data_IF_970185260988
#
_entry.id   IF_970185260988
#
_cell.length_a   1.000
_cell.length_b   1.000
_cell.length_c   1.000
_cell.angle_alpha   90.00
_cell.angle_beta   90.00
_cell.angle_gamma   90.00
#
_symmetry.space_group_name_H-M   'P 1'
#
loop_
_entity.id
_entity.type
_entity.pdbx_description
1 polymer ?
#
# COMPACT_ATOMS: atom_id res chain seq x y z
N UNK A 1 6.79 6.36 -21.03
CA UNK A 1 5.85 6.48 -20.39
C UNK A 1 4.87 8.06 -19.97
N UNK A 2 3.61 8.38 -20.09
CA UNK A 2 3.47 9.45 -19.67
C UNK A 2 3.05 9.47 -18.23
N UNK A 3 2.62 10.17 -17.86
CA UNK A 3 2.18 10.70 -16.60
C UNK A 3 0.78 10.13 -16.74
N UNK A 4 0.22 10.61 -17.44
CA UNK A 4 -1.66 10.25 -17.37
C UNK A 4 -1.72 8.62 -17.67
N UNK A 5 -0.56 7.99 -18.51
CA UNK A 5 -1.00 6.47 -18.72
C UNK A 5 -0.15 6.07 -16.95
N UNK A 6 0.90 6.59 -16.14
CA UNK A 6 1.30 6.14 -15.20
C UNK A 6 0.09 6.03 -14.05
N UNK A 7 -0.78 7.56 -13.94
CA UNK A 7 -1.82 7.98 -13.01
C UNK A 7 -2.80 6.53 -13.09
N UNK A 8 -2.86 6.27 -14.53
CA UNK A 8 -3.96 5.11 -14.62
C UNK A 8 -3.28 3.77 -14.40
N UNK A 9 -2.24 3.34 -14.45
CA UNK A 9 -1.90 2.42 -14.23
C UNK A 9 -1.46 2.09 -12.35
N UNK A 10 -1.36 2.96 -11.63
CA UNK A 10 -1.68 3.32 -10.61
C UNK A 10 -2.35 3.01 -9.95
N UNK A 11 -3.98 3.71 -10.59
CA UNK A 11 -5.21 3.21 -10.50
C UNK A 11 -6.05 1.80 -10.40
N UNK A 12 -5.43 1.55 -11.52
CA UNK A 12 -5.45 -0.08 -11.95
C UNK A 12 -5.24 -1.07 -11.08
N UNK A 13 -3.70 -0.75 -10.54
CA UNK A 13 -2.89 -1.63 -9.43
C UNK A 13 -3.71 -1.03 -7.67
N UNK A 14 -4.37 -0.10 -7.62
CA UNK A 14 -4.70 -0.15 -6.22
C UNK A 14 -6.36 -0.55 -6.72
N UNK A 15 -7.12 -0.60 -7.71
CA UNK A 15 -8.43 -1.61 -7.54
C UNK A 15 -8.06 -2.85 -7.39
N UNK A 16 -6.97 -3.82 -8.65
CA UNK A 16 -6.76 -4.80 -8.40
C UNK A 16 -6.35 -5.40 -7.08
N UNK A 17 -5.61 -5.17 -6.11
CA UNK A 17 -4.55 -5.02 -5.15
C UNK A 17 -6.31 -4.81 -4.01
N UNK A 18 -7.12 -3.82 -4.41
CA UNK A 18 -8.52 -3.88 -3.00
C UNK A 18 -9.27 -5.04 -3.71
N UNK A 19 -9.71 -5.19 -4.37
CA UNK A 19 -10.24 -6.40 -5.02
C UNK A 19 -9.49 -8.02 -4.36
N UNK A 20 -8.31 -8.12 -4.79
CA UNK A 20 -7.53 -9.04 -4.09
C UNK A 20 -7.51 -9.42 -2.64
N UNK A 21 -7.42 -8.28 -2.25
CA UNK A 21 -7.55 -8.25 -0.42
C UNK A 21 -8.82 -8.54 -0.51
N UNK A 22 -9.52 -7.98 -0.65
CA UNK A 22 -11.31 -7.93 -0.23
C UNK A 22 -11.58 -9.46 0.15
N UNK A 23 -11.30 -10.37 -0.95
CA UNK A 23 -11.55 -11.70 -0.91
C UNK A 23 -10.83 -12.52 0.16
N UNK A 24 -10.10 -11.93 0.72
CA UNK A 24 -9.36 -12.61 2.31
C UNK A 24 -10.43 -12.07 3.54
N UNK A 25 -10.98 -11.05 3.54
CA UNK A 25 -12.29 -11.49 4.26
C UNK A 25 -13.23 -11.95 4.66
N UNK A 26 -13.41 -12.21 3.51
CA UNK A 26 -14.60 -13.79 3.47
C UNK A 26 -13.90 -14.96 3.40
N UNK A 27 -12.95 -15.01 3.85
CA UNK A 27 -12.20 -16.65 4.48
C UNK A 27 -12.86 -17.27 5.55
N UNK A 28 -13.00 -18.38 5.75
CA UNK A 28 -13.84 -18.96 6.87
C UNK A 28 -12.62 -18.57 8.01
N UNK A 29 -13.47 -18.60 8.95
CA UNK A 29 -12.96 -17.87 10.43
C UNK A 29 -11.66 -18.40 10.83
N UNK A 30 -11.53 -19.93 10.87
CA UNK A 30 -10.50 -21.16 11.13
C UNK A 30 -9.54 -20.42 10.82
N UNK A 31 -9.42 -20.78 9.05
CA UNK A 31 -8.67 -20.50 8.35
C UNK A 31 -7.64 -18.88 8.57
N UNK A 32 -8.78 -17.85 8.70
CA UNK A 32 -8.37 -16.40 9.24
C UNK A 32 -7.58 -16.47 10.69
N UNK A 33 -7.95 -17.44 11.54
CA UNK A 33 -7.30 -17.19 12.82
C UNK A 33 -6.06 -17.82 12.84
N UNK A 34 -5.93 -19.18 11.98
CA UNK A 34 -4.40 -19.87 11.58
C UNK A 34 -3.52 -19.07 11.99
N UNK A 35 -2.59 -19.78 13.16
CA UNK A 35 -1.35 -18.90 13.49
C UNK A 35 -0.37 -19.88 13.07
N UNK A 36 0.51 -19.49 11.79
CA UNK A 36 1.51 -20.20 11.07
C UNK A 36 2.57 -21.02 12.11
N UNK A 37 3.07 -21.88 12.11
CA UNK A 37 4.14 -22.81 12.92
C UNK A 37 5.00 -22.19 12.84
N UNK A 38 5.58 -20.91 12.34
CA UNK A 38 7.16 -20.14 12.71
C UNK A 38 6.52 -18.90 13.73
N UNK A 39 5.44 -18.93 13.86
CA UNK A 39 5.33 -17.98 15.00
C UNK A 39 4.52 -16.34 13.98
N UNK A 40 4.40 -16.79 12.97
CA UNK A 40 4.20 -15.40 12.41
C UNK A 40 2.77 -14.78 12.41
N UNK A 41 2.70 -13.88 11.67
CA UNK A 41 0.72 -13.67 11.59
C UNK A 41 0.00 -14.09 11.27
N UNK A 42 -1.03 -14.58 11.64
CA UNK A 42 -2.40 -15.17 10.98
C UNK A 42 -3.25 -13.72 9.68
N UNK A 43 -3.79 -14.39 8.97
CA UNK A 43 -4.35 -13.60 7.83
C UNK A 43 -4.98 -12.32 8.76
N UNK A 44 -5.75 -12.57 9.73
CA UNK A 44 -6.41 -11.12 10.63
C UNK A 44 -5.77 -10.21 10.85
N UNK A 45 -4.19 -10.80 11.50
CA UNK A 45 -3.20 -9.51 12.29
C UNK A 45 -2.45 -8.83 10.63
N UNK A 46 -2.54 -9.60 9.61
CA UNK A 46 -2.47 -9.29 8.46
C UNK A 46 -2.80 -8.25 7.88
N UNK A 47 -4.30 -7.78 7.87
CA UNK A 47 -5.22 -7.43 7.49
C UNK A 47 -5.10 -6.06 8.26
N UNK A 48 -5.18 -6.09 9.44
CA UNK A 48 -5.30 -5.27 10.55
C UNK A 48 -3.77 -4.70 10.01
N UNK A 49 -2.41 -5.12 9.87
CA UNK A 49 -1.43 -4.46 9.85
C UNK A 49 -1.38 -3.63 8.42
N UNK A 50 -2.00 -4.30 7.12
CA UNK A 50 -2.19 -3.59 5.91
C UNK A 50 -3.06 -2.02 6.27
N UNK A 51 -3.55 -1.81 6.79
CA UNK A 51 -4.81 -0.78 7.24
C UNK A 51 -4.12 0.22 8.56
N UNK A 52 -3.50 -0.35 9.44
CA UNK A 52 -2.50 0.35 10.19
C UNK A 52 -1.44 1.11 8.91
N UNK A 53 -0.19 0.15 8.56
CA UNK A 53 0.32 1.20 7.54
C UNK A 53 -0.05 2.32 7.06
N UNK A 54 -0.82 2.18 6.43
CA UNK A 54 -1.67 2.89 5.03
C UNK A 54 -2.39 3.77 6.10
N UNK A 55 -3.23 3.99 7.17
CA UNK A 55 -3.20 5.20 7.85
C UNK A 55 -2.10 5.81 8.34
N UNK A 56 -1.29 5.32 8.54
CA UNK A 56 0.32 6.70 8.80
C UNK A 56 0.71 6.87 7.28
N UNK A 57 1.05 6.36 6.33
CA UNK A 57 1.38 6.76 4.99
C UNK A 57 0.42 7.71 4.49
N UNK A 58 -0.83 7.43 4.52
CA UNK A 58 -2.09 8.52 3.89
C UNK A 58 -1.62 9.77 4.71
N UNK A 59 -1.00 10.23 6.05
CA UNK A 59 -1.02 10.97 6.29
C UNK A 59 0.38 12.10 6.04
N UNK A 60 1.51 10.86 5.36
CA UNK A 60 2.13 11.65 4.00
C UNK A 60 1.84 11.92 2.90
N UNK A 61 1.14 10.89 2.81
CA UNK A 61 0.22 12.01 1.33
C UNK A 61 -0.68 12.68 1.60
N UNK A 62 -1.42 13.09 2.27
CA UNK A 62 -2.33 13.97 2.45
C UNK A 62 -1.89 15.10 2.72
N UNK A 63 -0.31 15.17 3.62
CA UNK A 63 0.63 16.29 3.61
C UNK A 63 1.27 16.59 2.08
N UNK A 64 1.60 15.74 1.56
CA UNK A 64 2.45 15.30 0.10
C UNK A 64 1.47 15.94 -1.05
N UNK A 65 -0.10 15.87 -1.07
CA UNK A 65 -0.49 16.45 -2.08
C UNK A 65 -0.80 17.72 -1.89
N UNK A 66 -1.09 17.88 -0.47
CA UNK A 66 -1.70 19.51 -0.51
C UNK A 66 -0.49 20.05 -1.16
N UNK A 67 0.65 19.90 -0.46
CA UNK A 67 1.81 20.68 -0.64
C UNK A 67 2.63 20.91 -2.19
N UNK A 68 2.17 19.66 -2.77
CA UNK A 68 2.26 19.13 -4.51
C UNK A 68 1.27 20.31 -4.95
N UNK A 69 0.06 20.77 -4.66
CA UNK A 69 -0.77 22.10 -5.32
C UNK A 69 -0.66 22.74 -4.57
N UNK A 70 0.19 23.78 -3.29
CA UNK A 70 0.55 24.81 -3.20
C UNK A 70 2.01 24.98 -4.00
N UNK A 71 2.33 24.25 -4.80
CA UNK A 71 3.93 24.25 -5.40
C UNK A 71 3.77 24.73 -6.93
N UNK A 72 2.28 24.45 -7.28
CA UNK A 72 1.99 24.59 -8.56
C UNK A 72 2.01 26.12 -9.07
N UNK A 73 2.09 27.14 -8.09
CA UNK A 73 1.93 28.29 -7.78
C UNK A 73 3.52 28.82 -8.03
N UNK A 74 4.38 28.00 -7.77
CA UNK A 74 5.85 28.98 -7.76
C UNK A 74 6.84 27.63 -8.35
N UNK A 75 6.23 26.59 -9.24
CA UNK A 75 6.88 25.47 -10.05
C UNK A 75 6.34 25.11 -11.69
N UNK A 76 7.32 25.20 -12.84
CA UNK A 76 7.27 24.92 -13.40
C UNK A 76 6.06 23.34 -14.06
N UNK A 77 5.03 22.87 -13.81
CA UNK A 77 5.08 21.51 -13.56
C UNK A 77 5.11 21.14 -15.02
N UNK A 78 5.65 21.53 -16.34
CA UNK A 78 5.93 20.91 -17.41
C UNK A 78 7.43 20.63 -17.57
N UNK A 79 8.22 21.77 -16.86
CA UNK A 79 9.56 21.12 -17.08
C UNK A 79 10.14 20.80 -15.64
N UNK A 80 9.18 20.27 -14.68
CA UNK A 80 9.84 18.74 -13.70
C UNK A 80 9.23 17.77 -14.47
N UNK A 81 7.92 17.61 -14.93
CA UNK A 81 7.63 16.53 -15.42
C UNK A 81 8.89 15.74 -16.88
N UNK A 82 9.41 16.71 -17.70
CA UNK A 82 10.41 16.21 -18.77
C UNK A 82 11.50 15.52 -18.19
N UNK A 83 11.69 15.73 -17.17
CA UNK A 83 13.00 15.09 -16.08
C UNK A 83 12.52 14.08 -15.20
N UNK A 84 11.10 13.99 -15.03
CA UNK A 84 10.56 12.80 -14.43
C UNK A 84 10.55 11.50 -14.29
N UNK A 85 11.33 10.65 -13.69
CA UNK A 85 11.31 9.78 -13.66
C UNK A 85 10.81 8.69 -12.40
N UNK A 86 9.58 7.61 -12.41
CA UNK A 86 9.26 7.41 -12.22
C UNK A 86 10.10 5.79 -11.40
N UNK A 87 10.52 5.81 -10.17
CA UNK A 87 10.99 4.72 -9.73
C UNK A 87 10.68 3.10 -9.39
N UNK A 88 10.18 2.85 -11.02
CA UNK A 88 9.25 1.45 -10.84
C UNK A 88 9.81 0.41 -10.06
N UNK A 89 11.31 0.09 -10.39
CA UNK A 89 11.89 -1.65 -10.02
C UNK A 89 12.08 -1.36 -8.56
N UNK A 90 12.10 0.09 -7.66
CA UNK A 90 12.89 0.00 -6.52
C UNK A 90 11.21 -0.02 -5.54
N UNK A 91 10.09 0.16 -6.58
CA UNK A 91 8.77 0.32 -5.51
C UNK A 91 8.36 -1.11 -5.86
N UNK A 92 8.69 -2.24 -7.13
CA UNK A 92 8.14 -3.08 -7.65
C UNK A 92 8.71 -4.23 -6.20
N UNK A 93 10.31 -3.96 -5.67
CA UNK A 93 10.26 -4.65 -4.97
C UNK A 93 10.20 -4.74 -3.21
N UNK A 94 9.11 -3.20 -3.25
CA UNK A 94 8.17 -3.29 -2.06
C UNK A 94 7.25 -4.72 -1.79
N UNK A 95 6.86 -4.83 -2.94
CA UNK A 95 5.81 -6.02 -3.33
C UNK A 95 6.19 -7.50 -3.18
N UNK A 96 7.47 -7.47 -3.14
CA UNK A 96 8.30 -8.91 -3.46
C UNK A 96 8.91 -9.02 -1.85
N UNK A 97 7.56 -10.68 -1.47
CA UNK A 97 7.66 -11.14 -0.66
C UNK A 97 9.20 -11.16 0.24
N UNK A 98 10.01 -11.37 1.22
CA UNK A 98 11.60 -11.30 2.13
C UNK A 98 12.25 -10.68 0.99
N UNK A 99 12.02 -9.70 0.13
CA UNK A 99 12.93 -9.24 -0.57
C UNK A 99 14.06 -8.43 0.01
N UNK A 100 13.80 -7.89 0.76
CA UNK A 100 14.41 -7.40 2.41
C UNK A 100 14.01 -7.67 3.70
N UNK A 101 14.59 -6.87 4.84
CA UNK A 101 14.00 -7.05 5.78
C UNK A 101 13.84 -5.47 6.16
N UNK A 102 12.31 -5.76 6.35
CA UNK A 102 11.29 -4.39 6.80
C UNK A 102 11.21 -4.04 8.15
N UNK A 103 12.27 -3.26 9.26
CA UNK A 103 11.42 -3.47 10.30
C UNK A 103 10.29 -2.67 10.46
N UNK A 104 9.23 -3.05 11.15
CA UNK A 104 8.28 -2.52 11.11
C UNK A 104 8.01 -2.43 13.37
N UNK A 105 7.57 -0.89 13.15
CA UNK A 105 7.23 0.10 13.85
C UNK A 105 6.12 -0.39 14.65
N UNK A 106 6.18 -0.34 16.03
CA UNK A 106 5.38 -0.75 17.41
C UNK A 106 4.32 -0.66 16.93
N UNK A 107 3.75 0.62 16.76
CA UNK A 107 2.41 1.38 16.23
C UNK A 107 2.37 0.87 14.98
N UNK A 108 2.43 -0.16 14.19
CA UNK A 108 2.04 -0.58 12.73
C UNK A 108 1.73 -2.15 13.19
N UNK A 109 1.55 -2.59 14.65
CA UNK A 109 1.57 -3.78 14.99
C UNK A 109 0.71 -3.79 15.62
N UNK A 110 -0.29 -5.51 14.58
CA UNK A 110 -1.80 -5.44 14.56
C UNK A 110 -1.97 -5.64 16.13
N UNK A 111 -3.03 -5.36 16.92
CA UNK A 111 -3.34 -5.45 18.36
C UNK A 111 -4.36 -6.53 18.35
N UNK A 112 -5.44 -6.53 17.13
CA UNK A 112 -6.66 -7.89 17.91
C UNK A 112 -7.90 -6.82 18.06
N UNK A 113 -7.16 -5.21 18.37
CA UNK A 113 -8.66 -4.69 19.04
C UNK A 113 -10.23 -3.94 18.44
N UNK A 114 -9.72 -3.74 16.92
CA UNK A 114 -10.72 -3.61 15.83
C UNK A 114 -11.27 -4.77 15.34
N UNK A 115 -12.44 -4.55 14.96
CA UNK A 115 -13.61 -5.86 14.52
C UNK A 115 -12.91 -5.90 13.19
N UNK A 116 -13.29 -6.75 12.45
CA UNK A 116 -12.86 -7.58 11.16
C UNK A 116 -13.99 -6.22 10.35
N UNK A 117 -15.27 -6.01 10.49
CA UNK A 117 -16.11 -5.24 9.69
C UNK A 117 -15.17 -3.77 9.75
N UNK A 118 -14.56 -3.50 10.91
CA UNK A 118 -14.00 -2.42 10.95
C UNK A 118 -12.89 -1.74 10.11
N UNK A 119 -11.79 -3.15 10.12
CA UNK A 119 -10.75 -3.06 9.47
C UNK A 119 -11.07 -3.27 7.91
N UNK A 120 -12.19 -3.74 7.77
CA UNK A 120 -12.69 -3.76 6.03
C UNK A 120 -13.15 -2.66 5.72
N UNK A 121 -14.09 -2.05 6.59
CA UNK A 121 -14.41 -0.93 5.99
C UNK A 121 -13.07 0.79 5.72
N UNK A 122 -12.39 0.50 6.83
CA UNK A 122 -11.15 1.46 6.99
C UNK A 122 -10.36 0.93 5.46
N UNK A 123 -10.05 -0.34 5.49
CA UNK A 123 -9.32 -0.98 4.13
C UNK A 123 -9.76 -0.02 2.58
N UNK A 124 -11.07 -0.26 2.69
CA UNK A 124 -11.82 0.58 1.62
C UNK A 124 -11.77 1.50 1.41
N UNK A 125 -11.85 2.65 2.89
CA UNK A 125 -11.86 4.14 2.56
C UNK A 125 -10.57 4.30 2.43
N UNK A 126 -9.63 3.94 2.76
CA UNK A 126 -7.99 4.56 2.53
C UNK A 126 -7.26 3.98 0.81
N UNK A 127 -8.26 3.52 0.33
CA UNK A 127 -7.89 3.23 -0.64
C UNK A 127 -8.55 4.21 -2.06
N UNK A 128 -9.94 4.08 -1.46
CA UNK A 128 -11.11 5.47 -2.02
C UNK A 128 -10.23 6.67 -1.93
N UNK A 129 -9.86 6.90 -0.67
CA UNK A 129 -8.98 7.84 -0.62
C UNK A 129 -7.92 8.04 -1.39
N UNK A 130 -6.84 7.38 -1.73
CA UNK A 130 -5.79 7.28 -2.90
C UNK A 130 -6.34 7.42 -3.87
N UNK A 131 -7.55 6.68 -4.61
CA UNK A 131 -7.70 6.98 -5.76
C UNK A 131 -8.63 8.45 -6.08
N UNK A 132 -8.83 9.22 -4.97
CA UNK A 132 -9.42 10.79 -5.15
C UNK A 132 -8.35 11.52 -4.84
N UNK A 133 -6.91 11.10 -4.67
CA UNK A 133 -5.85 12.28 -4.52
C UNK A 133 -5.46 11.87 -5.92
N UNK A 134 -5.71 10.73 -6.76
CA UNK A 134 -5.06 10.66 -8.27
C UNK A 134 -6.30 11.67 -9.11
N UNK A 135 -7.47 11.72 -8.67
CA UNK A 135 -8.04 12.28 -9.64
C UNK A 135 -8.13 14.02 -9.29
N UNK A 136 -7.45 14.53 -7.86
CA UNK A 136 -7.27 15.66 -7.87
C UNK A 136 -5.97 16.12 -8.69
N UNK A 137 -5.10 15.50 -8.92
CA UNK A 137 -3.56 15.90 -9.58
C UNK A 137 -3.50 14.81 -10.70
N UNK A 138 -4.45 15.17 -11.74
CA UNK A 138 -4.60 14.54 -12.51
C UNK A 138 -3.60 14.78 -13.95
N UNK A 139 -2.64 15.70 -14.03
CA UNK A 139 -2.01 16.52 -15.05
C UNK A 139 -0.65 16.39 -14.07
N UNK A 140 -0.12 15.33 -13.09
CA UNK A 140 1.19 15.41 -12.57
C UNK A 140 1.36 16.17 -11.73
N UNK A 141 0.39 16.96 -10.69
CA UNK A 141 1.11 17.71 -10.03
C UNK A 141 1.53 17.29 -8.45
N UNK A 142 1.35 15.93 -8.45
CA UNK A 142 1.50 15.23 -7.14
C UNK A 142 3.69 15.17 -7.73
N UNK A 143 4.07 15.13 -8.65
CA UNK A 143 5.44 15.33 -8.53
C UNK A 143 6.15 16.44 -8.16
N UNK A 144 5.59 17.52 -7.31
CA UNK A 144 5.85 19.09 -7.22
C UNK A 144 6.12 18.89 -6.15
N UNK A 145 6.25 17.45 -4.88
CA UNK A 145 7.04 17.42 -3.78
C UNK A 145 6.71 16.30 -3.36
N UNK A 146 8.17 16.11 -2.90
CA UNK A 146 8.68 14.59 -2.43
C UNK A 146 8.80 14.98 -0.53
N UNK A 147 8.64 13.94 0.20
CA UNK A 147 8.73 12.91 1.03
C UNK A 147 9.77 11.97 1.48
N UNK A 148 10.66 11.98 2.59
CA UNK A 148 11.43 11.12 2.22
C UNK A 148 10.70 9.60 2.95
N UNK A 149 11.18 8.11 2.55
CA UNK A 149 10.88 6.75 2.24
C UNK A 149 12.12 6.66 2.95
N UNK A 150 12.19 5.87 3.90
CA UNK A 150 13.43 5.30 4.54
C UNK A 150 13.26 3.96 4.53
N UNK A 151 12.27 3.14 3.84
CA UNK A 151 12.37 2.01 3.10
C UNK A 151 12.56 1.36 2.29
N UNK A 152 13.67 0.46 3.05
CA UNK A 152 14.60 0.00 1.55
C UNK A 152 15.31 1.09 0.58
N UNK A 153 15.76 1.88 1.50
CA UNK A 153 16.67 3.13 0.54
C UNK A 153 16.02 3.79 -0.60
N UNK A 154 14.62 3.86 -0.52
CA UNK A 154 13.73 4.58 -1.15
C UNK A 154 14.25 6.27 -1.73
N UNK A 155 14.61 6.83 -0.59
CA UNK A 155 15.01 8.35 -0.29
C UNK A 155 14.00 9.23 -0.63
N UNK A 156 13.78 9.94 -1.58
CA UNK A 156 12.51 10.74 -2.03
C UNK A 156 11.74 10.49 -2.22
N UNK A 157 10.05 10.56 -2.44
CA UNK A 157 9.72 9.91 -3.41
C UNK A 157 7.91 10.93 -3.07
N UNK A 158 7.69 11.18 -4.28
CA UNK A 158 6.02 11.94 -4.13
C UNK A 158 4.37 11.03 -4.57
N UNK A 159 3.65 11.69 -4.48
CA UNK A 159 2.84 11.48 -3.93
C UNK A 159 2.21 10.15 -4.81
N UNK A 160 2.40 10.08 -5.87
CA UNK A 160 2.31 8.70 -6.86
C UNK A 160 3.33 7.83 -6.45
N UNK A 161 4.08 7.67 -5.94
CA UNK A 161 5.22 6.82 -5.30
C UNK A 161 4.63 6.25 -4.20
N UNK A 162 4.31 6.96 -3.21
CA UNK A 162 3.80 6.30 -2.12
C UNK A 162 2.65 6.31 -1.97
N UNK A 163 1.42 6.34 -3.16
CA UNK A 163 0.76 5.99 -3.83
C UNK A 163 0.40 4.32 -4.07
N UNK A 164 1.53 4.06 -4.90
CA UNK A 164 1.70 2.99 -5.56
C UNK A 164 2.68 2.06 -4.52
N UNK A 165 3.76 2.68 -3.79
CA UNK A 165 4.13 2.12 -2.63
C UNK A 165 2.95 1.06 -1.55
N UNK A 166 1.91 1.80 -1.69
CA UNK A 166 0.96 0.95 -0.68
C UNK A 166 0.14 -0.04 -1.30
N UNK A 167 0.26 0.02 -2.53
CA UNK A 167 -0.49 -0.67 -3.33
C UNK A 167 0.59 -2.04 -3.14
N UNK A 168 1.58 -1.86 -2.97
CA UNK A 168 2.75 -2.64 -3.35
C UNK A 168 3.11 -3.61 -2.08
N UNK A 169 2.53 -2.75 -1.19
CA UNK A 169 2.74 -3.07 0.42
C UNK A 169 1.57 -4.16 0.44
N UNK A 170 -0.01 -4.13 0.26
CA UNK A 170 -0.51 -4.76 0.56
C UNK A 170 -0.36 -5.96 -0.89
N UNK A 171 0.04 -6.21 -1.99
CA UNK A 171 0.31 -7.07 -2.71
C UNK A 171 1.53 -7.94 -1.82
N UNK A 172 2.80 -7.64 -1.31
CA UNK A 172 3.58 -8.19 -0.50
C UNK A 172 2.87 -9.35 0.31
N UNK A 173 1.97 -8.57 1.39
CA UNK A 173 0.87 -9.39 2.15
C UNK A 173 -0.09 -10.23 1.88
N UNK A 174 -0.65 -9.90 0.26
CA UNK A 174 -1.16 -11.41 -0.42
C UNK A 174 -0.70 -12.26 -0.35
N UNK A 175 1.29 -12.46 -1.07
CA UNK A 175 1.75 -13.53 -0.63
C UNK A 175 1.77 -13.93 0.26
N UNK A 176 1.60 -13.50 1.52
CA UNK A 176 1.76 -13.85 3.10
C UNK A 176 0.77 -14.58 3.27
N UNK A 177 -0.47 -14.15 3.07
CA UNK A 177 -1.87 -14.49 3.51
C UNK A 177 -2.32 -15.90 2.58
N UNK A 178 -1.46 -16.13 1.12
CA UNK A 178 -1.80 -17.58 0.46
C UNK A 178 -0.47 -18.32 0.55
N UNK A 179 -0.18 -18.13 1.95
CA UNK A 179 1.24 -19.43 2.60
C UNK A 179 0.71 -19.87 3.56
N UNK A 180 -0.01 -18.88 4.61
CA UNK A 180 -1.02 -19.28 5.39
C UNK A 180 -1.99 -20.24 5.21
N UNK A 181 -3.04 -19.60 4.60
CA UNK A 181 -3.81 -20.61 3.94
C UNK A 181 -3.28 -22.31 3.54
N UNK A 182 -2.16 -22.16 2.47
CA UNK A 182 -1.61 -23.55 2.39
C UNK A 182 -1.20 -24.29 3.40
N UNK A 183 -0.61 -23.88 4.29
CA UNK A 183 0.14 -24.58 5.65
C UNK A 183 -1.51 -24.83 6.60
N UNK A 184 -2.37 -24.10 6.53
CA UNK A 184 -3.38 -24.23 7.21
C UNK A 184 -4.33 -25.81 6.64
N UNK A 185 -4.39 -25.82 5.33
CA UNK A 185 -5.00 -26.93 4.20
C UNK A 185 -4.38 -27.67 4.69
N UNK A 186 -2.84 -28.18 4.66
CA UNK A 186 -1.97 -28.88 4.63
C UNK A 186 -2.56 -29.63 6.07
N UNK A 187 -2.69 -28.86 7.22
CA UNK A 187 -3.08 -29.49 8.58
C UNK A 187 -4.38 -30.09 8.37
N UNK A 188 -5.44 -29.89 7.78
CA UNK A 188 -6.84 -30.10 7.90
C UNK A 188 -6.66 -31.69 6.53
N UNK A 189 -5.76 -32.17 6.10
CA UNK A 189 -5.37 -33.58 5.88
C UNK A 189 -4.69 -34.44 6.18
N UNK A 190 -4.79 -34.38 7.57
CA UNK A 190 -4.03 -35.24 8.21
C UNK A 190 -5.09 -35.52 9.63
#
# INVERSE_FOLDING_TARGET
MNIHDLIREIQDTLISVQNRILVWFDKPIQERQYKPENGGWSINDILEHITLTSHFLLILIDKGARKALENMQKQDLQAVLEHYAFERKKLDEIGMYQSFEWIRPEHMEPTGQKSEEEIRSLFIEQIQRCVTYLNQMPDGEGVLYKTTMTVNNLGKINVYEYIYFLAKHAERHIGQMERNEKEYEATMTY
#
